data_IF_010637161265
#
_entry.id   IF_010637161265
#
_cell.length_a   1.000
_cell.length_b   1.000
_cell.length_c   1.000
_cell.angle_alpha   90.00
_cell.angle_beta   90.00
_cell.angle_gamma   90.00
#
_symmetry.space_group_name_H-M   'P 1'
#
loop_
_entity.id
_entity.type
_entity.pdbx_description
1 polymer ?
#
# COMPACT_ATOMS: atom_id res chain seq x y z
N UNK A 1 47.21 -17.09 40.97
CA UNK A 1 47.43 -15.87 40.16
C UNK A 1 47.07 -16.20 38.77
N UNK A 2 45.79 -16.03 38.73
CA UNK A 2 45.17 -16.71 37.78
C UNK A 2 45.17 -15.38 36.80
N UNK A 3 46.07 -15.65 35.62
CA UNK A 3 45.62 -14.65 34.15
C UNK A 3 44.66 -14.53 33.91
N UNK A 4 43.57 -13.34 33.38
CA UNK A 4 42.27 -13.25 32.94
C UNK A 4 42.52 -12.93 31.55
N UNK A 5 42.39 -13.76 30.61
CA UNK A 5 42.13 -13.98 29.36
C UNK A 5 41.20 -12.38 28.83
N UNK A 6 41.07 -11.59 28.72
CA UNK A 6 40.17 -10.52 28.27
C UNK A 6 39.64 -10.90 26.27
N UNK A 7 38.88 -11.50 26.03
CA UNK A 7 38.41 -11.81 24.44
C UNK A 7 38.24 -10.82 23.84
N UNK A 8 38.44 -10.52 22.61
CA UNK A 8 38.42 -9.43 21.58
C UNK A 8 36.66 -9.76 20.96
N UNK A 9 35.93 -9.91 21.58
CA UNK A 9 34.43 -9.85 21.22
C UNK A 9 33.54 -8.96 21.71
N UNK A 10 33.73 -7.80 22.12
CA UNK A 10 33.07 -6.65 22.83
C UNK A 10 32.88 -4.90 21.82
N UNK A 11 34.00 -5.43 20.78
CA UNK A 11 33.75 -4.24 19.89
C UNK A 11 33.26 -4.84 18.85
N UNK A 12 32.62 -5.86 18.40
CA UNK A 12 31.87 -5.76 17.27
C UNK A 12 29.72 -6.05 17.25
N UNK A 13 29.55 -6.07 18.55
CA UNK A 13 28.13 -5.74 19.00
C UNK A 13 27.21 -4.26 18.72
N UNK A 14 28.01 -3.49 18.80
CA UNK A 14 27.46 -1.93 19.01
C UNK A 14 28.07 -1.86 17.40
N UNK A 15 28.52 -1.51 16.88
CA UNK A 15 28.69 -1.18 15.21
C UNK A 15 27.43 -2.81 14.50
N UNK A 16 27.63 -3.81 14.84
CA UNK A 16 26.33 -4.52 14.32
C UNK A 16 25.08 -4.11 14.51
N UNK A 17 24.74 -3.91 15.95
CA UNK A 17 23.62 -3.37 16.45
C UNK A 17 22.96 -1.64 15.61
N UNK A 18 23.87 -1.06 15.84
CA UNK A 18 23.77 -0.31 14.96
C UNK A 18 23.73 0.22 13.77
N UNK A 19 24.26 -0.84 13.22
CA UNK A 19 24.18 -1.32 11.65
C UNK A 19 23.01 -1.79 11.54
N UNK A 20 21.95 -2.60 12.29
CA UNK A 20 21.01 -3.31 11.93
C UNK A 20 19.67 -2.27 12.52
N UNK A 21 20.05 -0.93 12.96
CA UNK A 21 19.12 -0.16 13.26
C UNK A 21 18.96 0.76 12.49
N UNK A 22 19.80 0.85 11.27
CA UNK A 22 19.99 2.10 10.11
C UNK A 22 19.21 0.49 9.07
N UNK A 23 19.01 -0.32 8.52
CA UNK A 23 18.64 -0.84 7.86
C UNK A 23 17.19 -1.01 8.20
N UNK A 24 16.98 -1.54 9.40
CA UNK A 24 15.25 -1.67 10.18
C UNK A 24 14.93 0.03 9.46
N UNK A 25 15.54 1.11 9.82
CA UNK A 25 15.05 2.35 9.14
C UNK A 25 14.74 2.86 7.58
N UNK A 26 16.07 1.82 7.06
CA UNK A 26 16.01 1.91 5.72
C UNK A 26 14.56 1.09 4.97
N UNK A 27 14.28 -0.20 5.72
CA UNK A 27 13.04 -0.58 5.31
C UNK A 27 11.77 -0.45 5.25
N UNK A 28 11.46 0.49 6.61
CA UNK A 28 10.66 1.62 6.61
C UNK A 28 9.81 2.69 6.07
N UNK A 29 10.98 3.27 5.45
CA UNK A 29 11.06 4.39 4.84
C UNK A 29 10.61 3.89 2.80
N UNK A 30 10.19 2.66 2.37
CA UNK A 30 9.81 2.57 1.21
C UNK A 30 8.13 2.21 1.29
N UNK A 31 7.65 2.08 2.14
CA UNK A 31 6.38 1.68 1.81
C UNK A 31 5.41 3.56 1.95
N UNK A 32 5.64 4.44 1.98
CA UNK A 32 4.41 5.11 2.14
C UNK A 32 4.18 6.09 1.26
N UNK A 33 4.37 5.93 -0.41
CA UNK A 33 3.79 6.49 -1.46
C UNK A 33 3.17 5.11 -1.90
N UNK A 34 1.58 5.48 -2.57
CA UNK A 34 1.20 4.50 -2.96
C UNK A 34 1.14 4.07 -4.85
N UNK A 35 1.31 2.98 -4.56
CA UNK A 35 1.70 2.07 -5.80
C UNK A 35 1.06 2.77 -6.89
N UNK A 36 -0.37 3.10 -6.67
CA UNK A 36 -1.66 3.26 -7.59
C UNK A 36 -2.32 4.02 -7.30
N UNK A 37 -3.85 3.80 -7.89
CA UNK A 37 -5.03 4.68 -7.85
C UNK A 37 -6.19 3.72 -8.64
N UNK A 38 -7.31 4.33 -7.97
CA UNK A 38 -8.28 3.43 -8.43
C UNK A 38 -9.52 4.45 -9.04
N UNK A 39 -9.86 4.46 -10.29
CA UNK A 39 -11.01 5.34 -10.70
C UNK A 39 -12.30 4.79 -10.87
N UNK A 40 -13.35 4.92 -10.24
CA UNK A 40 -14.68 4.88 -9.88
C UNK A 40 -15.47 5.22 -11.38
N UNK A 41 -16.05 4.59 -12.26
CA UNK A 41 -16.79 5.29 -13.21
C UNK A 41 -18.25 5.37 -12.56
N UNK A 42 -18.73 6.23 -11.97
CA UNK A 42 -19.84 6.33 -11.04
C UNK A 42 -20.87 5.93 -11.88
N UNK A 43 -21.12 5.99 -13.02
CA UNK A 43 -22.26 6.19 -13.62
C UNK A 43 -22.56 4.61 -14.20
N UNK A 44 -21.74 3.92 -13.66
CA UNK A 44 -22.01 1.70 -14.15
C UNK A 44 -21.79 1.50 -13.18
N UNK A 45 -21.62 2.04 -11.64
CA UNK A 45 -21.36 1.30 -10.44
C UNK A 45 -22.63 0.96 -9.84
N UNK A 46 -23.02 -0.02 -9.66
CA UNK A 46 -24.32 -0.56 -8.70
C UNK A 46 -24.13 -0.56 -7.46
N UNK A 47 -23.42 0.08 -6.95
CA UNK A 47 -22.75 0.37 -5.03
C UNK A 47 -23.02 -0.96 -4.40
N UNK A 48 -22.77 -2.30 -5.07
CA UNK A 48 -22.93 -3.41 -4.57
C UNK A 48 -21.68 -4.02 -3.39
N UNK A 49 -20.40 -3.03 -2.80
CA UNK A 49 -20.03 -2.79 -1.97
C UNK A 49 -18.95 -4.15 -2.05
N UNK A 50 -18.88 -5.19 -2.96
CA UNK A 50 -17.90 -6.47 -3.03
C UNK A 50 -16.48 -5.79 -3.10
N UNK A 51 -15.90 -4.52 -3.61
CA UNK A 51 -15.12 -3.66 -3.87
C UNK A 51 -14.33 -3.66 -3.09
N UNK A 52 -15.38 -3.18 -1.67
CA UNK A 52 -14.61 -2.32 -0.29
C UNK A 52 -14.05 -3.15 0.22
N UNK A 53 -14.93 -4.42 0.70
CA UNK A 53 -14.96 -5.67 1.32
C UNK A 53 -13.74 -6.43 0.97
N UNK A 54 -13.01 -6.45 -0.39
CA UNK A 54 -12.23 -7.09 -0.99
C UNK A 54 -10.79 -6.58 -1.45
N UNK A 55 -10.86 -5.22 -0.94
CA UNK A 55 -9.91 -3.91 -0.82
C UNK A 55 -8.89 -4.50 0.58
N UNK A 56 -7.64 -4.89 0.01
CA UNK A 56 -6.66 -5.29 1.46
C UNK A 56 -6.43 -3.82 2.14
N UNK A 57 -6.20 -2.96 1.11
CA UNK A 57 -5.73 -1.49 2.04
C UNK A 57 -7.02 -0.73 2.37
N UNK A 58 -7.93 -1.15 2.20
CA UNK A 58 -9.36 -0.64 2.73
C UNK A 58 -9.63 0.67 2.02
N UNK A 59 -9.25 1.52 1.14
CA UNK A 59 -8.87 2.72 0.44
C UNK A 59 -10.21 3.27 -0.42
N UNK A 60 -11.58 2.07 -0.42
CA UNK A 60 -12.25 2.64 -1.07
C UNK A 60 -14.04 2.45 0.08
N UNK A 61 -14.79 3.16 -0.39
CA UNK A 61 -15.88 3.37 0.60
C UNK A 61 -16.95 3.94 -0.47
N UNK A 62 -18.06 3.78 0.19
CA UNK A 62 -19.11 3.75 -0.32
C UNK A 62 -20.26 5.46 -0.47
N UNK A 63 -20.29 6.26 -1.26
CA UNK A 63 -20.89 7.34 -1.10
C UNK A 63 -22.14 6.98 -0.36
N UNK A 64 -22.20 8.55 -0.02
CA UNK A 64 -23.60 9.05 0.53
C UNK A 64 -24.43 9.58 -0.17
N UNK A 65 -24.46 10.20 -1.45
CA UNK A 65 -25.14 10.45 -2.31
C UNK A 65 -25.24 9.29 -3.73
N UNK A 66 -26.47 9.71 -4.49
CA UNK A 66 -27.25 8.72 -5.19
C UNK A 66 -26.42 8.92 -6.63
N UNK A 67 -26.15 8.51 -7.45
CA UNK A 67 -25.64 8.28 -8.66
C UNK A 67 -27.03 8.36 -9.59
N UNK A 68 -27.07 8.56 -10.98
CA UNK A 68 -28.00 9.01 -11.82
C UNK A 68 -28.30 7.30 -12.25
N UNK A 69 -28.26 6.48 -11.76
CA UNK A 69 -28.59 5.10 -11.73
C UNK A 69 -29.62 4.80 -10.49
N UNK A 70 -29.28 5.91 -9.21
CA UNK A 70 -30.12 5.63 -8.03
C UNK A 70 -29.43 4.63 -7.25
N UNK A 71 -28.29 4.44 -7.37
CA UNK A 71 -27.32 3.68 -6.40
C UNK A 71 -26.07 4.23 -5.80
N UNK A 72 -26.30 4.08 -4.22
CA UNK A 72 -25.29 4.64 -3.66
C UNK A 72 -23.76 4.46 -4.29
N UNK A 73 -22.89 4.92 -5.50
CA UNK A 73 -21.85 4.23 -5.92
C UNK A 73 -20.19 4.43 -4.87
N UNK A 74 -19.74 3.17 -5.21
CA UNK A 74 -18.41 3.48 -4.37
C UNK A 74 -17.29 4.27 -4.80
N UNK A 75 -16.53 4.84 -3.61
CA UNK A 75 -15.40 6.08 -4.32
C UNK A 75 -14.19 5.53 -3.31
N UNK A 76 -13.23 6.14 -4.54
CA UNK A 76 -11.42 5.75 -3.84
C UNK A 76 -11.33 7.38 -2.96
N UNK A 77 -10.67 6.83 -1.82
CA UNK A 77 -10.31 7.40 -0.72
C UNK A 77 -9.32 8.68 -0.87
N UNK A 78 -8.32 8.24 -2.23
CA UNK A 78 -7.28 9.12 -2.71
C UNK A 78 -5.86 8.48 -2.43
N UNK A 79 -6.01 7.91 -1.41
CA UNK A 79 -4.67 7.89 -0.96
C UNK A 79 -4.45 5.76 -0.82
N UNK A 80 -3.29 5.47 -0.18
CA UNK A 80 -3.44 4.16 0.37
C UNK A 80 -3.12 2.96 -0.88
N UNK A 81 -3.92 3.39 -1.98
CA UNK A 81 -3.37 2.35 -2.87
C UNK A 81 -2.49 1.53 -3.34
N UNK A 82 -2.45 0.36 -3.02
CA UNK A 82 -1.37 -0.89 -3.40
C UNK A 82 -1.13 -0.70 -5.28
N UNK A 83 -2.03 -0.94 -6.01
CA UNK A 83 -2.19 -1.21 -7.37
C UNK A 83 -2.75 -2.56 -7.81
N UNK A 84 -3.10 -3.37 -6.62
CA UNK A 84 -3.15 -4.62 -6.47
C UNK A 84 -4.34 -5.55 -7.41
N UNK A 85 -5.11 -4.84 -7.97
CA UNK A 85 -5.97 -4.82 -8.99
C UNK A 85 -7.38 -6.00 -8.20
N UNK A 86 -7.50 -6.39 -7.09
CA UNK A 86 -8.48 -6.94 -6.14
C UNK A 86 -9.94 -6.87 -6.63
N UNK A 87 -10.00 -5.31 -6.55
CA UNK A 87 -11.29 -4.55 -6.65
C UNK A 87 -12.12 -4.51 -8.17
N UNK A 88 -11.10 -4.59 -8.85
CA UNK A 88 -11.26 -4.94 -10.69
C UNK A 88 -11.70 -6.44 -10.80
N UNK A 89 -11.35 -7.09 -9.91
CA UNK A 89 -11.58 -8.64 -10.49
C UNK A 89 -12.62 -8.99 -9.99
N UNK A 90 -13.22 -8.50 -8.48
CA UNK A 90 -14.28 -9.17 -7.96
C UNK A 90 -15.60 -8.14 -8.56
N UNK A 91 -15.31 -6.64 -9.10
CA UNK A 91 -16.59 -6.57 -9.61
C UNK A 91 -17.34 -7.21 -10.79
N UNK A 92 -18.19 -7.01 -10.11
CA UNK A 92 -19.51 -7.84 -11.47
C UNK A 92 -19.81 -6.99 -12.48
N UNK A 93 -19.86 -5.28 -12.56
CA UNK A 93 -20.31 -4.72 -13.25
C UNK A 93 -18.39 -4.49 -14.25
N UNK A 94 -19.10 -5.25 -15.87
CA UNK A 94 -18.10 -4.36 -16.01
C UNK A 94 -17.74 -2.79 -16.51
N UNK A 95 -16.60 -2.92 -16.61
CA UNK A 95 -15.84 -0.98 -17.28
C UNK A 95 -16.29 -0.40 -15.75
N UNK A 96 -16.75 -0.80 -14.91
CA UNK A 96 -17.25 0.19 -13.41
C UNK A 96 -16.00 0.60 -12.91
N UNK A 97 -14.81 -0.24 -12.90
CA UNK A 97 -13.68 0.17 -12.13
C UNK A 97 -12.39 0.08 -13.02
N UNK A 98 -11.49 0.73 -13.00
CA UNK A 98 -10.52 1.14 -13.55
C UNK A 98 -9.16 1.27 -12.18
N UNK A 99 -8.18 0.19 -12.59
CA UNK A 99 -7.02 0.26 -11.54
C UNK A 99 -5.57 0.67 -12.51
N UNK A 100 -5.03 1.65 -11.47
CA UNK A 100 -3.57 2.09 -12.25
C UNK A 100 -3.02 1.55 -11.58
N UNK A 101 -1.61 1.51 -11.38
CA UNK A 101 0.12 1.29 -11.15
C UNK A 101 0.37 2.26 -11.89
N UNK A 102 1.39 2.82 -10.88
CA UNK A 102 2.06 4.26 -10.96
C UNK A 102 3.93 3.47 -11.45
N UNK A 103 4.67 3.48 -12.18
CA UNK A 103 6.16 2.85 -12.26
C UNK A 103 6.99 3.24 -11.56
N UNK A 104 7.89 3.01 -10.72
CA UNK A 104 8.68 3.78 -10.36
C UNK A 104 9.63 3.84 -10.69
N UNK A 105 9.58 5.35 -10.90
CA UNK A 105 10.97 5.96 -11.70
C UNK A 105 12.20 5.71 -10.65
N UNK A 106 13.16 5.19 -11.25
CA UNK A 106 14.05 4.57 -10.83
C UNK A 106 15.33 6.17 -10.38
N UNK A 107 15.22 6.30 -9.43
CA UNK A 107 16.20 7.71 -9.09
C UNK A 107 17.76 6.84 -9.60
N UNK A 108 18.44 7.09 -10.76
CA UNK A 108 19.35 7.09 -10.58
C UNK A 108 20.44 7.93 -10.27
N UNK A 109 20.70 7.53 -9.26
CA UNK A 109 21.83 8.36 -8.40
C UNK A 109 22.70 9.04 -9.22
N UNK A 110 23.00 10.56 -8.86
CA UNK A 110 24.04 11.71 -9.18
C UNK A 110 24.98 11.27 -8.54
#
# INVERSE_FOLDING_TARGET
MAGVLLPASIGFTVSFLLYRQLETLGEELVSEADRGDVQIAVDLCKGCTLCIAACPAKVLVQSNILNRLGYYAVTYKGSGCTGCGICFYVCPEPAAITVRVRKKEEVVGA
#
